data_IF_352561035579
#
_entry.id   IF_352561035579
#
_cell.length_a   1.000
_cell.length_b   1.000
_cell.length_c   1.000
_cell.angle_alpha   90.00
_cell.angle_beta   90.00
_cell.angle_gamma   90.00
#
_symmetry.space_group_name_H-M   'P 1'
#
loop_
_entity.id
_entity.type
_entity.pdbx_description
1 polymer ?
#
# COMPACT_ATOMS: atom_id res chain seq x y z
N UNK A 1 10.04 -4.62 -14.75
CA UNK A 1 9.71 -3.47 -14.45
C UNK A 1 9.12 -3.77 -13.11
N UNK A 2 9.63 -2.74 -11.74
CA UNK A 2 9.00 -3.34 -10.66
C UNK A 2 7.41 -2.27 -10.49
N UNK A 3 6.22 -2.73 -10.19
CA UNK A 3 5.26 -1.85 -10.01
C UNK A 3 4.92 -1.96 -8.52
N UNK A 4 4.36 -0.34 -8.55
CA UNK A 4 4.19 0.14 -7.10
C UNK A 4 2.82 0.69 -6.74
N UNK A 5 1.99 0.37 -5.44
CA UNK A 5 0.72 1.00 -5.24
C UNK A 5 1.04 1.59 -3.68
N UNK A 6 0.68 2.73 -4.21
CA UNK A 6 1.27 3.71 -2.46
C UNK A 6 -0.35 3.72 -1.62
N UNK A 7 -0.65 3.21 -0.70
CA UNK A 7 -1.80 3.30 0.15
C UNK A 7 -1.52 3.91 1.55
N UNK A 8 -2.63 5.46 1.54
CA UNK A 8 -2.32 6.39 2.36
C UNK A 8 -3.34 6.21 3.68
N UNK A 9 -3.27 6.53 4.67
CA UNK A 9 -4.69 6.52 5.59
C UNK A 9 -5.26 8.16 6.12
N UNK A 10 -5.80 8.62 5.20
CA UNK A 10 -6.54 10.21 5.37
C UNK A 10 -6.82 10.44 6.37
N UNK A 11 -6.65 11.75 7.02
CA UNK A 11 -7.13 12.27 8.42
C UNK A 11 -8.56 12.07 8.07
N UNK A 12 -8.84 12.74 6.71
CA UNK A 12 -10.56 13.27 6.65
C UNK A 12 -11.20 12.10 6.26
N UNK A 13 -10.41 11.28 6.35
CA UNK A 13 -11.40 9.37 5.64
C UNK A 13 -11.32 9.45 4.08
N UNK A 14 -11.22 10.57 3.34
CA UNK A 14 -11.00 10.72 1.90
C UNK A 14 -9.70 11.00 1.82
N UNK A 15 -8.87 10.52 0.53
CA UNK A 15 -7.93 11.00 -0.21
C UNK A 15 -7.88 12.08 -1.46
N UNK A 16 -7.14 12.80 -1.31
CA UNK A 16 -7.83 13.32 -2.34
C UNK A 16 -6.32 13.92 -3.46
N UNK A 17 -6.14 14.51 -4.54
CA UNK A 17 -5.41 14.86 -5.34
C UNK A 17 -4.05 16.07 -4.45
N UNK A 18 -4.78 17.11 -4.12
CA UNK A 18 -4.21 18.17 -3.62
C UNK A 18 -3.58 17.12 -2.11
N UNK A 19 -3.63 16.33 -1.40
CA UNK A 19 -3.07 15.45 -0.36
C UNK A 19 -2.19 14.74 -1.38
N UNK A 20 -1.92 14.29 -2.13
CA UNK A 20 -1.18 13.60 -3.11
C UNK A 20 -0.09 14.60 -3.35
N UNK A 21 -0.24 15.66 -3.81
CA UNK A 21 0.71 16.72 -4.14
C UNK A 21 1.08 17.15 -3.05
N UNK A 22 0.97 17.03 -1.98
CA UNK A 22 1.12 17.50 -0.65
C UNK A 22 2.25 16.52 -0.25
N UNK A 23 2.13 15.09 -0.29
CA UNK A 23 2.39 13.83 -0.08
C UNK A 23 4.00 13.71 -0.58
N UNK A 24 3.78 13.94 -2.34
CA UNK A 24 4.57 13.79 -3.46
C UNK A 24 6.03 15.02 -2.95
N UNK A 25 5.14 16.22 -2.52
CA UNK A 25 6.50 17.51 -2.43
C UNK A 25 6.99 17.24 -0.97
N UNK A 26 6.22 16.47 0.54
CA UNK A 26 6.72 16.85 1.41
C UNK A 26 6.95 15.57 2.61
N UNK A 27 6.48 14.75 1.58
CA UNK A 27 6.29 13.12 1.96
C UNK A 27 7.62 12.75 2.77
N UNK A 28 9.16 13.19 2.18
CA UNK A 28 10.63 12.88 3.09
C UNK A 28 10.43 13.90 4.09
N UNK A 29 10.42 15.07 4.22
CA UNK A 29 10.62 16.23 4.75
C UNK A 29 10.57 15.94 6.22
N UNK A 30 11.66 15.73 7.55
CA UNK A 30 11.44 15.42 8.81
C UNK A 30 10.97 16.89 9.23
N UNK A 31 10.91 18.00 8.67
CA UNK A 31 10.90 18.96 9.56
C UNK A 31 9.28 19.72 9.15
N UNK A 32 8.37 18.72 8.33
CA UNK A 32 6.98 19.31 8.47
C UNK A 32 6.36 18.61 10.06
N UNK A 33 5.55 19.98 10.29
CA UNK A 33 5.07 19.56 12.01
C UNK A 33 3.68 18.23 11.81
N UNK A 34 3.43 17.64 12.39
CA UNK A 34 2.08 16.69 12.42
C UNK A 34 0.83 16.94 12.23
N UNK A 35 0.41 17.94 12.47
CA UNK A 35 -1.05 18.77 12.14
C UNK A 35 -1.04 18.78 10.69
N UNK A 36 -0.35 19.51 9.86
CA UNK A 36 0.08 19.63 8.61
C UNK A 36 0.58 18.14 7.42
N UNK A 37 0.48 17.40 7.95
CA UNK A 37 0.38 15.70 7.98
C UNK A 37 -1.29 15.60 7.26
N UNK A 38 -1.50 15.52 5.33
CA UNK A 38 -2.83 15.02 5.18
C UNK A 38 -3.46 13.43 5.73
N UNK A 39 -2.37 12.23 6.18
CA UNK A 39 -2.58 11.15 6.56
C UNK A 39 -1.92 11.15 7.63
N UNK A 40 -2.79 9.95 8.59
CA UNK A 40 -2.40 9.31 9.45
C UNK A 40 -1.28 8.82 10.31
N UNK A 41 -0.44 8.98 11.22
CA UNK A 41 1.01 8.40 11.61
C UNK A 41 0.48 7.12 12.00
N UNK A 42 1.08 5.79 10.63
CA UNK A 42 0.92 4.53 11.46
C UNK A 42 2.25 4.41 12.10
N UNK A 43 1.54 3.15 13.21
CA UNK A 43 2.94 2.42 13.50
C UNK A 43 3.39 1.04 13.02
N UNK A 44 4.40 1.46 11.92
CA UNK A 44 4.72 0.40 11.27
C UNK A 44 5.04 -1.33 11.74
N UNK A 45 5.78 -1.65 12.96
CA UNK A 45 5.44 -3.02 13.65
C UNK A 45 4.29 -3.20 13.74
N UNK A 46 3.12 -2.53 14.54
CA UNK A 46 1.74 -2.72 14.50
C UNK A 46 0.97 -3.22 13.41
N UNK A 47 0.95 -2.43 12.32
CA UNK A 47 0.07 -2.79 11.21
C UNK A 47 0.91 -3.41 10.73
N UNK A 48 2.29 -3.95 10.68
CA UNK A 48 3.09 -5.48 10.68
C UNK A 48 2.38 -6.29 11.06
N UNK A 49 1.74 -6.66 12.32
CA UNK A 49 1.98 -7.74 13.25
C UNK A 49 0.25 -7.83 12.54
N UNK A 50 -0.92 -6.78 12.36
CA UNK A 50 -2.36 -6.98 12.06
C UNK A 50 -2.01 -7.43 10.96
N UNK A 51 -1.38 -7.29 9.95
CA UNK A 51 -1.02 -7.83 8.51
C UNK A 51 -0.63 -9.03 8.76
N UNK A 52 0.13 -9.85 9.51
CA UNK A 52 0.88 -11.32 9.67
C UNK A 52 -0.10 -11.68 10.38
N UNK A 53 -1.11 -11.46 10.94
CA UNK A 53 -2.44 -12.01 11.24
C UNK A 53 -3.56 -12.52 10.54
N UNK A 54 -3.95 -11.25 9.39
CA UNK A 54 -4.70 -11.76 7.80
C UNK A 54 -3.60 -12.97 7.50
N UNK A 55 -2.82 -12.66 7.08
CA UNK A 55 -1.25 -13.34 6.55
C UNK A 55 -0.73 -14.18 7.25
N UNK A 56 -0.49 -15.64 7.65
CA UNK A 56 0.67 -15.60 8.51
C UNK A 56 1.82 -16.17 8.06
N UNK A 57 2.04 -16.18 6.82
CA UNK A 57 3.01 -16.61 5.64
C UNK A 57 3.77 -15.66 5.66
N UNK A 58 3.55 -14.29 5.58
CA UNK A 58 4.11 -13.12 5.54
C UNK A 58 5.14 -13.28 6.19
N UNK A 59 6.38 -13.09 5.79
CA UNK A 59 8.02 -13.03 6.40
C UNK A 59 8.39 -11.78 6.58
N UNK A 60 8.97 -11.16 8.08
CA UNK A 60 8.83 -9.95 8.48
C UNK A 60 10.45 -9.69 8.18
N UNK A 61 10.94 -8.40 7.54
CA UNK A 61 12.05 -8.06 7.55
C UNK A 61 12.17 -6.55 8.01
N UNK A 62 13.46 -6.16 8.42
CA UNK A 62 13.47 -4.85 9.18
C UNK A 62 13.73 -4.18 7.99
N UNK A 63 13.07 -2.80 8.01
CA UNK A 63 13.20 -1.67 6.78
C UNK A 63 13.97 -0.87 7.18
N UNK A 64 14.08 0.87 6.52
CA UNK A 64 15.27 1.72 6.87
C UNK A 64 14.36 2.12 7.83
N UNK A 65 15.24 2.36 8.92
CA UNK A 65 14.60 4.02 9.97
C UNK A 65 13.34 3.46 11.05
N UNK A 66 13.45 2.37 11.04
CA UNK A 66 12.49 1.60 12.22
C UNK A 66 11.05 0.92 11.30
N UNK A 67 11.04 1.27 10.05
CA UNK A 67 10.26 0.56 8.83
C UNK A 67 10.19 -1.01 8.70
N UNK A 68 9.10 -1.69 8.29
CA UNK A 68 8.77 -2.83 8.04
C UNK A 68 8.70 -3.44 6.93
N UNK A 69 9.11 -4.26 6.12
CA UNK A 69 8.51 -4.73 5.21
C UNK A 69 8.11 -6.29 5.62
N UNK A 70 7.31 -6.65 4.30
CA UNK A 70 6.66 -7.77 4.50
C UNK A 70 6.45 -8.88 3.16
N UNK A 71 7.14 -9.98 3.55
CA UNK A 71 7.75 -10.46 1.80
C UNK A 71 6.52 -11.36 1.80
N UNK A 72 6.07 -11.91 0.76
CA UNK A 72 5.03 -12.96 0.41
C UNK A 72 6.05 -14.09 0.26
N UNK A 73 5.83 -15.05 0.75
CA UNK A 73 6.56 -15.91 1.18
C UNK A 73 7.04 -16.54 -0.19
N UNK A 74 6.63 -16.91 -1.61
CA UNK A 74 6.86 -17.82 -2.81
C UNK A 74 7.89 -15.70 -3.39
N UNK A 75 8.92 -16.07 -3.38
CA UNK A 75 9.78 -15.12 -4.12
C UNK A 75 9.87 -15.14 -5.29
N UNK A 76 9.13 -15.93 -6.17
CA UNK A 76 9.00 -15.90 -7.50
C UNK A 76 7.90 -14.71 -7.98
N UNK A 77 6.82 -14.96 -7.13
CA UNK A 77 5.75 -13.64 -6.68
C UNK A 77 6.71 -12.22 -6.84
N UNK A 78 7.67 -12.60 -5.84
CA UNK A 78 8.36 -10.98 -5.83
C UNK A 78 7.44 -9.81 -5.37
N UNK A 79 6.22 -10.10 -4.34
CA UNK A 79 5.22 -9.01 -3.69
C UNK A 79 6.05 -8.55 -2.36
N UNK A 80 6.37 -7.42 -2.49
CA UNK A 80 6.56 -6.92 -1.08
C UNK A 80 5.66 -6.03 -0.41
N UNK A 81 5.26 -5.87 1.01
CA UNK A 81 4.40 -4.78 1.64
C UNK A 81 5.63 -4.23 2.43
N UNK A 82 6.05 -2.31 1.93
CA UNK A 82 6.93 -1.64 2.30
C UNK A 82 6.13 -0.96 3.63
N UNK A 83 5.82 -0.83 5.14
CA UNK A 83 5.15 -0.56 5.70
C UNK A 83 5.71 0.60 6.37
N UNK A 84 5.76 1.59 6.25
CA UNK A 84 6.30 3.05 6.65
C UNK A 84 5.54 3.90 7.74
N UNK A 85 5.91 4.93 8.23
CA UNK A 85 5.05 5.83 9.57
C UNK A 85 3.93 6.84 8.60
N UNK A 86 3.68 6.47 7.28
CA UNK A 86 2.90 7.31 6.66
C UNK A 86 1.80 6.83 5.72
N UNK A 87 2.56 5.76 5.44
CA UNK A 87 1.70 4.64 4.23
C UNK A 87 2.16 3.33 4.12
N UNK A 88 1.50 2.34 3.26
CA UNK A 88 2.58 1.03 3.13
C UNK A 88 2.14 1.27 1.32
N UNK A 89 3.83 0.63 1.28
CA UNK A 89 3.67 0.61 -0.80
C UNK A 89 3.71 -0.80 -0.48
N UNK A 90 2.99 -0.91 -1.72
CA UNK A 90 3.16 -2.71 -2.52
C UNK A 90 3.72 -2.37 -3.59
N UNK A 91 5.24 -3.23 -3.59
CA UNK A 91 5.38 -3.73 -4.26
C UNK A 91 4.96 -5.15 -5.37
N UNK A 92 5.37 -5.34 -6.84
CA UNK A 92 5.17 -6.32 -7.57
C UNK A 92 5.57 -6.63 -9.04
N UNK A 93 6.14 -7.58 -9.16
CA UNK A 93 6.66 -7.39 -10.92
C UNK A 93 5.79 -7.14 -11.54
N UNK A 94 6.06 -5.99 -12.84
CA UNK A 94 5.58 -6.03 -13.48
C UNK A 94 5.09 -7.28 -14.59
N UNK A 95 4.48 -7.71 -15.16
CA UNK A 95 3.88 -9.42 -15.68
C UNK A 95 3.20 -8.95 -16.46
N UNK A 96 3.53 -9.00 -17.92
CA UNK A 96 2.69 -9.00 -19.03
C UNK A 96 1.79 -10.25 -19.05
N UNK A 97 0.33 -9.89 -19.69
CA UNK A 97 -1.27 -10.67 -19.12
C UNK A 97 -0.92 -12.19 -19.29
N UNK A 98 -1.28 -12.11 -18.62
CA UNK A 98 -1.30 -14.05 -18.31
C UNK A 98 -1.95 -14.60 -16.69
N UNK A 99 -2.05 -15.98 -16.97
CA UNK A 99 -2.36 -16.62 -15.52
C UNK A 99 -1.79 -16.17 -14.07
N UNK A 100 -0.35 -15.90 -14.14
CA UNK A 100 0.69 -15.18 -13.48
C UNK A 100 -0.29 -13.98 -12.61
N UNK A 101 -0.18 -13.31 -13.71
CA UNK A 101 -0.20 -12.16 -13.71
C UNK A 101 -1.56 -11.60 -12.99
N UNK A 102 -2.82 -12.11 -13.02
CA UNK A 102 -3.69 -12.54 -12.32
C UNK A 102 -4.02 -12.68 -11.33
N UNK A 103 -3.01 -13.88 -10.70
CA UNK A 103 -2.72 -14.58 -9.11
C UNK A 103 -1.87 -13.21 -8.26
N UNK A 104 -1.05 -12.31 -9.03
CA UNK A 104 -0.45 -11.32 -8.13
C UNK A 104 -1.21 -10.20 -8.23
N UNK A 105 -2.21 -10.21 -9.09
CA UNK A 105 -2.74 -8.80 -8.69
C UNK A 105 -3.85 -9.31 -8.02
N UNK A 106 -4.68 -10.47 -7.63
CA UNK A 106 -5.40 -10.55 -6.92
C UNK A 106 -5.36 -11.23 -5.40
N UNK A 107 -3.72 -11.28 -5.67
CA UNK A 107 -3.27 -10.78 -3.67
C UNK A 107 -2.70 -10.08 -4.04
N UNK A 108 -2.64 -9.14 -4.16
CA UNK A 108 -2.59 -7.50 -4.15
C UNK A 108 -3.35 -6.71 -3.55
N UNK A 109 -4.37 -7.17 -4.38
CA UNK A 109 -5.79 -6.31 -4.25
C UNK A 109 -6.25 -7.06 -2.82
N UNK A 110 -6.18 -8.16 -1.99
CA UNK A 110 -6.40 -8.76 -0.83
C UNK A 110 -6.27 -7.47 0.57
N UNK A 111 -4.80 -7.46 -0.13
CA UNK A 111 -4.21 -6.86 1.01
C UNK A 111 -4.45 -5.52 0.91
N UNK A 112 -4.91 -4.83 -0.71
CA UNK A 112 -5.52 -3.51 -0.64
C UNK A 112 -6.76 -3.44 -0.22
N UNK A 113 -7.79 -4.30 -0.33
CA UNK A 113 -8.93 -4.05 0.05
C UNK A 113 -9.18 -4.04 1.51
N UNK A 114 -8.37 -5.35 2.01
CA UNK A 114 -8.06 -5.53 3.40
C UNK A 114 -8.04 -3.98 4.08
N UNK A 115 -6.90 -3.55 3.66
CA UNK A 115 -6.55 -2.37 4.27
C UNK A 115 -7.37 -1.45 3.87
N UNK A 116 -8.14 -1.17 3.21
CA UNK A 116 -9.52 -0.53 2.83
C UNK A 116 -10.22 -0.48 3.93
N UNK A 117 -11.03 -1.77 4.23
CA UNK A 117 -12.46 -2.31 5.20
C UNK A 117 -11.83 -2.56 6.45
N UNK A 118 -10.66 -2.34 6.74
CA UNK A 118 -10.39 -2.56 8.19
C UNK A 118 -9.81 -1.34 8.54
N UNK A 119 -9.23 -0.56 7.62
CA UNK A 119 -8.45 0.61 8.39
C UNK A 119 -7.88 1.66 7.45
N UNK A 120 -8.94 1.79 6.76
CA UNK A 120 -9.92 3.52 6.03
C UNK A 120 -8.64 3.53 4.89
N UNK A 121 -7.71 3.05 4.67
CA UNK A 121 -6.38 3.22 4.08
C UNK A 121 -7.07 3.69 2.07
N UNK A 122 -6.65 4.58 1.03
CA UNK A 122 -6.82 4.51 0.25
C UNK A 122 -5.78 4.18 -0.47
N UNK A 123 -5.82 4.33 -2.47
CA UNK A 123 -4.58 3.33 -2.97
C UNK A 123 -4.47 4.33 -3.97
N UNK A 124 -3.33 4.74 -4.16
CA UNK A 124 -2.64 5.03 -5.94
C UNK A 124 -1.81 4.67 -6.08
N UNK A 125 -2.19 4.54 -7.52
CA UNK A 125 -1.57 4.14 -8.33
C UNK A 125 -1.01 5.18 -9.27
N UNK A 126 0.74 5.48 -8.77
CA UNK A 126 1.74 6.37 -9.44
C UNK A 126 2.26 6.31 -10.97
N UNK A 127 1.67 5.09 -11.39
CA UNK A 127 1.94 4.66 -13.02
C UNK A 127 0.77 4.68 -13.64
N UNK A 128 -0.36 4.89 -13.18
CA UNK A 128 -1.58 5.48 -13.91
C UNK A 128 -1.69 6.63 -13.51
N UNK A 129 -1.73 7.39 -12.49
CA UNK A 129 -2.10 8.75 -12.22
C UNK A 129 -3.66 8.38 -11.56
N UNK A 130 -4.22 6.87 -11.10
CA UNK A 130 -4.86 6.77 -10.63
C UNK A 130 -5.52 6.72 -9.34
N UNK A 131 -6.50 7.45 -8.20
CA UNK A 131 -6.44 7.16 -7.10
C UNK A 131 -7.77 6.54 -7.07
N UNK A 132 -7.43 5.39 -6.66
CA UNK A 132 -8.77 4.66 -6.22
C UNK A 132 -9.03 3.85 -5.15
N UNK A 133 -10.76 3.74 -4.82
CA UNK A 133 -11.37 3.63 -4.03
C UNK A 133 -12.64 2.13 -4.07
N UNK A 134 -12.53 1.68 -2.71
CA UNK A 134 -13.60 0.42 -2.70
C UNK A 134 -14.56 0.08 -4.29
N UNK A 135 -14.94 0.72 -4.91
CA UNK A 135 -15.90 0.26 -6.40
C UNK A 135 -15.41 0.00 -7.32
N UNK A 136 -13.94 0.49 -7.64
CA UNK A 136 -13.22 0.38 -8.91
C UNK A 136 -12.68 -0.61 -8.93
N UNK A 137 -12.52 -1.52 -7.56
CA UNK A 137 -12.39 -2.79 -7.80
C UNK A 137 -13.13 -3.45 -8.15
N UNK A 138 -14.56 -3.62 -8.15
CA UNK A 138 -15.40 -4.19 -8.26
C UNK A 138 -15.17 -4.60 -9.87
N UNK A 139 -14.72 -3.33 -10.75
CA UNK A 139 -14.92 -3.37 -12.09
C UNK A 139 -13.67 -4.18 -12.69
N UNK A 140 -12.77 -4.70 -11.87
CA UNK A 140 -11.55 -5.96 -12.29
C UNK A 140 -12.16 -7.08 -12.54
N UNK A 141 -13.04 -7.85 -11.63
CA UNK A 141 -14.02 -8.46 -11.26
C UNK A 141 -14.70 -9.08 -12.51
N UNK A 142 -15.12 -7.89 -13.37
CA UNK A 142 -16.27 -8.37 -14.22
C UNK A 142 -15.51 -8.04 -15.51
N UNK A 143 -13.84 -7.99 -15.76
CA UNK A 143 -13.52 -8.18 -17.23
C UNK A 143 -12.38 -9.36 -17.25
#
# INVERSE_FOLDING_TARGET
MMYEIHLYAPKTGKLTPRMLEWLFQYGQSEDQPEHHWPVRRISPRALARTLMRLDTQLVAVPGPAGDVELHYPDETLGIVLYIHNRGVIIFFPYMAYGVLSRVVLGIVYTYIRYLYDALGFWSYDPQLDVLSYADDFQSIEET
#
